data_IF_667985470493
#
_entry.id   IF_667985470493
#
_cell.length_a   1.000
_cell.length_b   1.000
_cell.length_c   1.000
_cell.angle_alpha   90.00
_cell.angle_beta   90.00
_cell.angle_gamma   90.00
#
_symmetry.space_group_name_H-M   'P 1'
#
loop_
_entity.id
_entity.type
_entity.pdbx_description
1 polymer ?
#
# COMPACT_ATOMS: atom_id res chain seq x y z
N UNK A 1 14.21 -59.64 -40.34
CA UNK A 1 14.35 -59.19 -39.21
C UNK A 1 14.17 -59.33 -38.02
N UNK A 2 15.35 -58.19 -37.37
CA UNK A 2 15.19 -58.66 -35.90
C UNK A 2 14.17 -58.35 -34.75
N UNK A 3 13.80 -59.28 -34.10
CA UNK A 3 13.50 -59.69 -32.76
C UNK A 3 12.73 -58.49 -31.90
N UNK A 4 14.15 -57.29 -31.80
CA UNK A 4 13.91 -55.86 -31.44
C UNK A 4 12.92 -55.57 -31.96
N UNK A 5 12.53 -55.22 -33.21
CA UNK A 5 11.72 -54.09 -34.17
C UNK A 5 10.00 -54.98 -33.82
N UNK A 6 9.84 -55.86 -33.10
CA UNK A 6 8.47 -56.39 -32.33
C UNK A 6 8.59 -56.05 -31.31
N UNK A 7 9.47 -55.90 -30.28
CA UNK A 7 9.63 -55.67 -28.93
C UNK A 7 9.24 -54.01 -28.55
N UNK A 8 9.64 -52.85 -29.75
CA UNK A 8 9.02 -51.49 -29.65
C UNK A 8 7.71 -50.87 -30.23
N UNK A 9 7.41 -51.56 -31.30
CA UNK A 9 6.07 -51.94 -31.65
C UNK A 9 5.06 -51.94 -30.27
N UNK A 10 5.63 -53.26 -29.82
CA UNK A 10 4.59 -53.62 -28.66
C UNK A 10 4.32 -52.45 -27.20
N UNK A 11 5.55 -52.14 -27.56
CA UNK A 11 5.45 -51.12 -26.03
C UNK A 11 4.49 -49.66 -26.27
N UNK A 12 5.15 -49.32 -27.40
CA UNK A 12 4.18 -47.89 -28.22
C UNK A 12 3.00 -48.17 -28.12
N UNK A 13 2.16 -49.44 -28.58
CA UNK A 13 0.86 -49.89 -28.78
C UNK A 13 0.23 -50.07 -27.13
N UNK A 14 1.13 -50.83 -25.98
CA UNK A 14 0.47 -51.11 -24.48
C UNK A 14 0.74 -49.34 -23.69
N UNK A 15 1.69 -48.14 -24.54
CA UNK A 15 1.88 -46.75 -23.47
C UNK A 15 0.27 -46.13 -24.57
N UNK A 16 0.36 -46.27 -25.68
CA UNK A 16 -1.25 -45.56 -26.42
C UNK A 16 -2.45 -46.47 -25.81
N UNK A 17 -2.37 -47.65 -25.59
CA UNK A 17 -3.73 -48.18 -25.04
C UNK A 17 -4.03 -47.70 -23.32
N UNK A 18 -2.70 -47.71 -22.31
CA UNK A 18 -2.82 -47.10 -21.31
C UNK A 18 -3.08 -45.55 -21.30
N UNK A 19 -2.38 -44.93 -22.03
CA UNK A 19 -3.03 -43.95 -22.11
C UNK A 19 -4.51 -43.36 -22.79
N UNK A 20 -4.92 -44.33 -23.50
CA UNK A 20 -6.56 -44.07 -24.28
C UNK A 20 -7.42 -44.72 -22.84
N UNK A 21 -6.80 -45.85 -22.06
CA UNK A 21 -7.66 -46.15 -20.80
C UNK A 21 -7.54 -45.31 -19.44
N UNK A 22 -6.65 -44.82 -19.51
CA UNK A 22 -6.35 -43.20 -18.53
C UNK A 22 -7.13 -42.14 -19.19
N UNK A 23 -7.47 -42.01 -20.28
CA UNK A 23 -8.41 -40.78 -20.76
C UNK A 23 -10.27 -41.17 -20.59
N UNK A 24 -9.85 -42.55 -20.14
CA UNK A 24 -11.46 -43.50 -20.25
C UNK A 24 -12.32 -43.66 -19.06
N UNK A 25 -11.32 -43.64 -18.01
CA UNK A 25 -11.68 -43.87 -16.72
C UNK A 25 -12.42 -42.77 -16.25
N UNK A 26 -13.73 -42.83 -16.09
CA UNK A 26 -14.96 -41.04 -15.81
C UNK A 26 -14.21 -40.91 -14.59
N UNK A 27 -13.88 -39.68 -14.79
CA UNK A 27 -13.70 -38.76 -13.38
C UNK A 27 -14.57 -38.68 -12.71
N UNK A 28 -14.51 -38.94 -11.49
CA UNK A 28 -14.84 -38.45 -10.19
C UNK A 28 -15.67 -37.06 -10.14
N UNK A 29 -17.06 -36.57 -10.49
CA UNK A 29 -17.59 -35.42 -10.38
C UNK A 29 -16.93 -34.62 -8.94
N UNK A 30 -17.09 -35.25 -7.94
CA UNK A 30 -16.29 -34.50 -6.89
C UNK A 30 -15.40 -34.20 -6.52
N UNK A 31 -14.38 -35.28 -7.10
CA UNK A 31 -12.84 -34.53 -7.56
C UNK A 31 -12.45 -33.81 -7.94
N UNK A 32 -13.39 -33.92 -9.20
CA UNK A 32 -13.01 -32.18 -10.44
C UNK A 32 -13.68 -31.31 -9.94
N UNK A 33 -14.76 -31.44 -8.73
CA UNK A 33 -15.00 -29.87 -7.85
C UNK A 33 -13.91 -30.05 -7.21
N UNK A 34 -13.41 -30.31 -6.79
CA UNK A 34 -12.43 -30.16 -5.27
C UNK A 34 -11.09 -29.69 -6.28
N UNK A 35 -10.82 -30.25 -7.35
CA UNK A 35 -9.81 -29.74 -8.13
C UNK A 35 -9.94 -28.40 -8.76
N UNK A 36 -10.86 -28.19 -9.41
CA UNK A 36 -11.56 -26.74 -9.73
C UNK A 36 -11.26 -25.61 -8.58
N UNK A 37 -12.03 -26.10 -7.82
CA UNK A 37 -11.88 -24.70 -6.66
C UNK A 37 -10.19 -24.78 -6.13
N UNK A 38 -9.50 -25.75 -6.17
CA UNK A 38 -7.99 -25.74 -5.74
C UNK A 38 -7.42 -24.44 -6.79
N UNK A 39 -7.50 -24.80 -7.82
CA UNK A 39 -7.14 -24.24 -9.15
C UNK A 39 -7.92 -22.62 -9.71
N UNK A 40 -8.73 -22.66 -8.43
CA UNK A 40 -9.18 -20.99 -8.51
C UNK A 40 -8.68 -20.39 -7.43
N UNK A 41 -8.77 -20.92 -6.09
CA UNK A 41 -7.62 -20.29 -5.30
C UNK A 41 -6.22 -20.92 -5.65
N UNK A 42 -5.23 -20.99 -6.67
CA UNK A 42 -4.24 -20.73 -7.01
C UNK A 42 -3.88 -20.30 -8.62
N UNK A 43 -5.28 -19.36 -8.40
CA UNK A 43 -5.58 -18.72 -9.97
C UNK A 43 -4.92 -19.48 -11.64
N UNK A 44 -5.53 -20.71 -11.48
CA UNK A 44 -4.81 -21.37 -12.31
C UNK A 44 -5.89 -20.95 -13.29
N UNK A 45 -6.35 -20.40 -14.00
CA UNK A 45 -7.41 -20.63 -14.69
C UNK A 45 -7.67 -21.62 -15.90
N UNK A 46 -6.49 -22.35 -16.50
CA UNK A 46 -6.02 -23.32 -17.51
C UNK A 46 -6.58 -24.41 -16.86
N UNK A 47 -6.70 -24.87 -15.59
CA UNK A 47 -6.88 -26.46 -15.02
C UNK A 47 -8.38 -25.58 -14.62
N UNK A 48 -8.72 -24.35 -14.32
CA UNK A 48 -10.26 -24.52 -13.80
C UNK A 48 -11.23 -24.12 -15.16
N UNK A 49 -10.71 -23.90 -16.32
CA UNK A 49 -11.33 -24.07 -17.56
C UNK A 49 -11.62 -25.55 -18.17
N UNK A 50 -10.73 -26.76 -17.70
CA UNK A 50 -9.97 -27.90 -18.31
C UNK A 50 -11.52 -28.08 -17.13
N UNK A 51 -11.64 -27.85 -15.95
CA UNK A 51 -12.51 -28.69 -14.85
C UNK A 51 -13.97 -28.33 -15.28
N UNK A 52 -14.04 -27.36 -15.48
CA UNK A 52 -15.56 -26.90 -16.45
C UNK A 52 -16.23 -27.67 -17.34
N UNK A 53 -14.95 -27.64 -18.34
CA UNK A 53 -15.72 -28.44 -19.49
C UNK A 53 -15.47 -30.29 -18.79
N UNK A 54 -15.06 -30.95 -18.52
CA UNK A 54 -14.96 -32.33 -17.62
C UNK A 54 -16.91 -32.06 -16.92
N UNK A 55 -16.44 -31.39 -15.82
CA UNK A 55 -18.08 -31.24 -15.12
C UNK A 55 -19.23 -31.31 -15.95
N UNK A 56 -19.04 -30.34 -17.20
CA UNK A 56 -20.55 -30.64 -18.37
C UNK A 56 -21.08 -31.77 -18.28
N UNK A 57 -20.36 -32.69 -18.54
CA UNK A 57 -21.03 -33.66 -19.01
C UNK A 57 -21.67 -34.49 -18.08
N UNK A 58 -21.43 -33.83 -16.75
CA UNK A 58 -22.31 -34.53 -15.71
C UNK A 58 -23.95 -33.49 -15.31
N UNK A 59 -25.08 -33.56 -16.46
CA UNK A 59 -25.87 -33.00 -16.25
C UNK A 59 -26.95 -32.10 -14.43
N UNK A 60 -26.50 -33.44 -13.57
CA UNK A 60 -26.48 -33.19 -12.38
C UNK A 60 -26.03 -32.14 -11.62
N UNK A 61 -24.88 -31.59 -12.53
CA UNK A 61 -23.98 -30.58 -11.69
C UNK A 61 -24.06 -29.36 -12.25
N UNK A 62 -25.19 -28.63 -13.16
CA UNK A 62 -24.94 -27.48 -13.52
C UNK A 62 -25.12 -26.49 -13.03
N UNK A 63 -25.32 -26.43 -11.78
CA UNK A 63 -25.58 -25.35 -10.79
C UNK A 63 -23.83 -25.52 -10.38
N UNK A 64 -22.96 -26.64 -9.96
CA UNK A 64 -21.68 -26.39 -9.90
C UNK A 64 -20.79 -25.74 -11.22
N UNK A 65 -20.93 -25.72 -12.43
CA UNK A 65 -20.64 -25.85 -13.56
C UNK A 65 -20.59 -24.28 -13.63
N UNK A 66 -21.94 -23.99 -13.03
CA UNK A 66 -22.03 -22.23 -13.43
C UNK A 66 -21.51 -21.43 -12.39
N UNK A 67 -21.29 -21.84 -11.19
CA UNK A 67 -20.45 -20.78 -10.23
C UNK A 67 -18.87 -20.87 -11.02
N UNK A 68 -18.18 -22.19 -11.32
CA UNK A 68 -17.05 -22.18 -11.71
C UNK A 68 -17.37 -21.81 -13.12
N UNK A 69 -17.97 -21.40 -13.76
CA UNK A 69 -17.76 -20.24 -14.79
C UNK A 69 -18.04 -19.16 -14.78
N UNK A 70 -18.23 -18.57 -13.59
CA UNK A 70 -18.31 -17.44 -12.66
C UNK A 70 -17.56 -17.33 -12.48
N UNK A 71 -16.57 -17.99 -11.44
CA UNK A 71 -15.19 -17.81 -11.05
C UNK A 71 -14.02 -17.69 -12.15
N UNK A 72 -14.50 -18.15 -13.41
CA UNK A 72 -13.66 -17.96 -14.57
C UNK A 72 -13.81 -16.47 -15.20
N UNK A 73 -15.03 -16.01 -14.89
CA UNK A 73 -15.77 -14.51 -15.42
C UNK A 73 -14.55 -13.59 -14.20
N UNK A 74 -15.03 -13.75 -13.38
CA UNK A 74 -13.76 -12.97 -12.22
C UNK A 74 -12.38 -13.38 -12.44
N UNK A 75 -11.97 -13.91 -12.78
CA UNK A 75 -10.36 -14.14 -13.19
C UNK A 75 -10.14 -13.39 -14.09
N UNK A 76 -11.19 -13.87 -15.67
CA UNK A 76 -11.40 -12.23 -16.46
C UNK A 76 -11.48 -11.05 -16.63
N UNK A 77 -11.16 -10.68 -15.45
CA UNK A 77 -11.80 -9.39 -14.61
C UNK A 77 -13.21 -9.20 -15.42
N UNK A 78 -13.98 -9.69 -15.65
CA UNK A 78 -15.57 -9.49 -15.84
C UNK A 78 -16.38 -9.20 -14.80
N UNK A 79 -16.48 -8.39 -14.02
CA UNK A 79 -17.61 -9.66 -12.62
C UNK A 79 -19.14 -8.94 -13.46
N UNK A 80 -19.46 -8.19 -13.80
CA UNK A 80 -20.80 -8.15 -14.49
C UNK A 80 -21.55 -9.39 -14.82
N UNK A 81 -20.59 -10.44 -15.72
CA UNK A 81 -20.65 -11.31 -16.45
C UNK A 81 -20.64 -12.53 -15.70
N UNK A 82 -19.86 -12.55 -14.17
CA UNK A 82 -19.85 -13.61 -13.37
C UNK A 82 -21.76 -13.65 -12.32
N UNK A 83 -21.72 -12.26 -12.24
CA UNK A 83 -23.05 -12.19 -11.39
C UNK A 83 -24.54 -12.94 -11.63
N UNK A 84 -24.47 -12.62 -12.71
CA UNK A 84 -25.94 -13.48 -13.68
C UNK A 84 -25.80 -15.28 -13.34
N UNK A 85 -24.98 -15.57 -13.86
CA UNK A 85 -24.04 -16.99 -13.46
C UNK A 85 -24.40 -17.60 -12.07
N UNK A 86 -23.45 -16.32 -10.79
CA UNK A 86 -23.30 -16.70 -9.27
C UNK A 86 -24.69 -16.88 -8.56
N UNK A 87 -25.92 -15.76 -9.62
CA UNK A 87 -27.21 -15.79 -8.85
C UNK A 87 -28.00 -17.39 -8.78
N UNK A 88 -27.99 -18.38 -10.45
CA UNK A 88 -28.14 -19.26 -10.56
C UNK A 88 -27.83 -20.22 -10.13
N UNK A 89 -26.40 -20.01 -9.45
CA UNK A 89 -25.68 -21.31 -8.99
C UNK A 89 -26.08 -21.50 -6.87
N UNK A 90 -27.10 -19.65 -6.67
CA UNK A 90 -27.53 -20.01 -5.50
C UNK A 90 -28.51 -21.00 -5.20
N UNK A 91 -29.20 -21.36 -6.65
CA UNK A 91 -29.71 -22.44 -5.96
C UNK A 91 -29.39 -23.78 -5.57
N UNK A 92 -28.08 -23.97 -5.72
CA UNK A 92 -27.42 -25.36 -5.94
C UNK A 92 -26.51 -25.33 -4.00
N UNK A 93 -27.19 -26.00 -3.52
CA UNK A 93 -26.81 -26.12 -1.88
C UNK A 93 -25.63 -26.50 -1.59
N UNK A 94 -24.96 -27.33 -2.52
CA UNK A 94 -23.01 -27.59 -2.98
C UNK A 94 -22.01 -26.54 -2.62
N UNK A 95 -22.58 -25.30 -3.37
CA UNK A 95 -21.79 -24.08 -3.99
C UNK A 95 -22.87 -22.81 -3.66
N UNK A 96 -23.75 -22.41 -2.84
CA UNK A 96 -24.88 -21.80 -2.16
C UNK A 96 -23.68 -20.69 -1.31
N UNK A 97 -22.73 -21.18 -0.38
CA UNK A 97 -22.29 -20.39 0.58
C UNK A 97 -21.22 -19.52 0.00
N UNK A 98 -20.12 -20.52 -0.80
CA UNK A 98 -19.55 -20.08 -1.85
C UNK A 98 -19.89 -19.24 -3.09
N UNK A 99 -20.97 -19.19 -3.76
CA UNK A 99 -21.81 -18.05 -4.69
C UNK A 99 -21.98 -17.06 -3.93
N UNK A 100 -22.58 -16.65 -2.60
CA UNK A 100 -22.65 -15.90 -2.06
C UNK A 100 -21.52 -15.24 -1.65
N UNK A 101 -20.14 -15.64 -1.28
CA UNK A 101 -19.25 -15.12 -1.39
C UNK A 101 -18.39 -14.42 -2.62
N UNK A 102 -18.49 -15.21 -3.71
CA UNK A 102 -17.97 -15.27 -4.94
C UNK A 102 -19.12 -13.87 -5.51
N UNK A 103 -20.37 -13.66 -5.12
CA UNK A 103 -21.36 -12.64 -5.83
C UNK A 103 -20.78 -11.18 -4.77
N UNK A 104 -20.47 -11.37 -4.13
CA UNK A 104 -20.58 -10.13 -3.25
C UNK A 104 -18.91 -10.07 -3.66
N UNK A 105 -17.92 -10.48 -3.75
CA UNK A 105 -16.99 -9.80 -4.22
C UNK A 105 -16.87 -9.42 -5.82
N UNK A 106 -18.38 -10.23 -6.59
CA UNK A 106 -18.64 -9.56 -7.80
C UNK A 106 -18.71 -8.16 -7.84
N UNK A 107 -19.99 -8.14 -6.88
CA UNK A 107 -20.49 -7.01 -6.88
C UNK A 107 -19.72 -5.56 -6.52
N UNK A 108 -18.56 -5.98 -5.42
CA UNK A 108 -17.70 -5.07 -5.09
C UNK A 108 -16.66 -4.58 -5.57
N UNK A 109 -16.59 -5.38 -6.90
CA UNK A 109 -15.56 -5.17 -8.13
C UNK A 109 -16.02 -4.62 -9.11
N UNK A 110 -17.77 -4.53 -9.21
CA UNK A 110 -18.10 -3.92 -10.28
C UNK A 110 -18.73 -2.65 -10.07
N UNK A 111 -18.41 -1.91 -8.49
CA UNK A 111 -18.94 -1.04 -7.64
C UNK A 111 -19.97 -0.96 -7.26
N UNK A 112 -20.61 -1.98 -6.76
CA UNK A 112 -22.21 -1.90 -6.61
C UNK A 112 -21.75 -2.34 -4.62
N UNK A 113 -21.71 -1.45 -4.00
CA UNK A 113 -21.06 -1.29 -2.78
C UNK A 113 -22.28 -2.36 -1.95
N UNK A 114 -23.90 -1.93 -2.17
CA UNK A 114 -24.63 -1.74 -1.19
C UNK A 114 -25.21 -3.52 -1.49
N UNK A 115 -25.00 -4.02 -2.85
CA UNK A 115 -25.36 -5.76 -3.23
C UNK A 115 -24.11 -6.54 -2.65
N UNK A 116 -23.26 -6.15 -2.70
CA UNK A 116 -21.79 -6.45 -2.39
C UNK A 116 -21.87 -6.85 -0.42
N UNK A 117 -22.26 -5.61 0.20
CA UNK A 117 -22.74 -5.75 1.45
C UNK A 117 -23.58 -6.70 1.58
N UNK A 118 -24.63 -6.66 1.15
CA UNK A 118 -25.73 -7.68 1.35
C UNK A 118 -25.25 -8.94 1.25
N UNK A 119 -24.68 -9.62 0.12
CA UNK A 119 -24.53 -10.61 -0.21
C UNK A 119 -23.14 -11.46 0.96
N UNK A 120 -22.24 -10.61 0.96
CA UNK A 120 -21.55 -11.23 2.01
C UNK A 120 -21.97 -11.23 3.24
N UNK A 121 -22.93 -10.34 3.95
CA UNK A 121 -24.08 -10.96 5.17
C UNK A 121 -24.19 -11.98 5.28
N UNK A 122 -24.78 -12.47 3.53
CA UNK A 122 -25.84 -13.73 4.07
C UNK A 122 -24.75 -14.96 4.53
N UNK A 123 -23.39 -14.91 4.12
CA UNK A 123 -22.27 -15.93 5.07
C UNK A 123 -21.25 -15.48 5.78
N UNK A 124 -21.46 -14.37 6.03
CA UNK A 124 -20.56 -13.78 7.12
C UNK A 124 -20.24 -14.80 8.39
N UNK A 125 -21.25 -15.19 8.85
CA UNK A 125 -21.50 -17.16 9.86
C UNK A 125 -21.05 -18.34 9.44
N UNK A 126 -20.96 -17.99 8.10
CA UNK A 126 -20.77 -19.70 7.61
C UNK A 126 -19.24 -19.89 7.96
N UNK A 127 -19.14 -21.61 8.30
CA UNK A 127 -18.15 -21.83 9.05
C UNK A 127 -17.20 -22.10 8.21
N UNK A 128 -17.27 -22.14 6.48
CA UNK A 128 -16.40 -22.38 5.74
C UNK A 128 -16.12 -20.98 5.17
N UNK A 129 -16.51 -19.88 4.75
CA UNK A 129 -16.50 -18.79 3.57
C UNK A 129 -16.26 -17.71 4.75
N UNK A 130 -17.02 -18.02 6.32
CA UNK A 130 -17.14 -16.78 6.88
C UNK A 130 -16.30 -15.71 7.18
N UNK A 131 -14.89 -16.14 7.11
CA UNK A 131 -13.91 -15.47 7.24
C UNK A 131 -13.48 -15.01 6.33
N UNK A 132 -13.27 -15.70 5.43
CA UNK A 132 -13.30 -15.12 3.91
C UNK A 132 -14.26 -13.45 3.43
N UNK A 133 -15.72 -14.01 4.11
CA UNK A 133 -16.33 -12.33 3.46
C UNK A 133 -16.56 -11.51 4.57
N UNK A 134 -16.27 -12.36 6.21
CA UNK A 134 -15.83 -10.55 6.84
C UNK A 134 -14.43 -10.08 6.37
N UNK A 135 -13.41 -10.61 5.55
CA UNK A 135 -12.36 -9.91 5.17
C UNK A 135 -12.45 -9.25 4.18
N UNK A 136 -13.16 -9.94 3.36
CA UNK A 136 -13.47 -9.29 1.94
C UNK A 136 -14.64 -7.77 2.10
N UNK A 137 -15.73 -7.89 3.29
CA UNK A 137 -16.29 -6.71 3.33
C UNK A 137 -15.79 -5.93 4.39
N UNK A 138 -14.42 -6.46 5.16
CA UNK A 138 -13.07 -4.98 5.74
C UNK A 138 -12.90 -4.25 4.54
N UNK A 139 -11.75 -5.14 3.65
CA UNK A 139 -11.23 -4.38 3.05
C UNK A 139 -12.44 -3.61 1.86
N UNK A 140 -13.42 -3.73 1.60
CA UNK A 140 -14.69 -2.82 0.90
C UNK A 140 -14.43 -1.75 1.73
N UNK A 141 -14.82 -1.97 3.13
CA UNK A 141 -15.27 -0.79 3.92
C UNK A 141 -14.61 0.19 4.44
N UNK A 142 -13.05 -0.48 4.21
CA UNK A 142 -11.73 0.18 4.78
C UNK A 142 -11.33 1.16 3.23
N UNK A 143 -11.85 0.80 2.02
CA UNK A 143 -11.56 1.07 0.71
C UNK A 143 -12.42 2.59 0.78
N UNK A 144 -13.74 2.69 1.24
CA UNK A 144 -14.11 3.33 1.21
C UNK A 144 -14.25 4.44 2.82
N UNK A 145 -13.49 4.40 3.51
CA UNK A 145 -13.04 5.46 4.85
C UNK A 145 -14.00 4.89 5.98
N UNK A 146 -14.87 4.08 5.56
CA UNK A 146 -16.11 2.91 6.68
C UNK A 146 -14.92 2.25 7.51
N UNK A 147 -14.05 3.34 8.70
CA UNK A 147 -13.76 2.71 9.64
C UNK A 147 -13.66 1.91 10.81
N UNK A 148 -15.06 1.98 11.44
CA UNK A 148 -15.34 1.92 12.23
C UNK A 148 -16.00 0.28 11.87
N UNK A 149 -16.80 0.10 11.08
CA UNK A 149 -17.19 -0.82 10.33
C UNK A 149 -15.93 -1.86 9.92
N UNK A 150 -15.17 -1.76 9.34
CA UNK A 150 -13.59 -2.19 8.75
C UNK A 150 -13.02 -2.45 10.20
N UNK A 151 -12.55 -2.08 11.02
CA UNK A 151 -12.19 -2.51 12.49
C UNK A 151 -13.44 -3.40 12.90
N UNK A 152 -14.02 -3.68 13.14
CA UNK A 152 -14.96 -4.36 13.76
C UNK A 152 -14.95 -5.67 12.94
N UNK A 153 -14.32 -6.17 11.79
CA UNK A 153 -14.41 -7.05 10.93
C UNK A 153 -13.03 -7.39 11.06
N UNK A 154 -11.88 -6.80 11.24
CA UNK A 154 -10.70 -6.74 11.32
C UNK A 154 -10.80 -7.67 12.90
N UNK A 155 -11.22 -6.79 13.62
CA UNK A 155 -11.75 -7.90 14.83
C UNK A 155 -11.73 -8.87 15.12
N UNK A 156 -13.25 -9.08 14.76
CA UNK A 156 -13.38 -10.18 14.86
C UNK A 156 -12.29 -11.29 13.93
N UNK A 157 -12.22 -10.73 12.61
CA UNK A 157 -10.87 -12.13 12.66
C UNK A 157 -9.47 -12.21 12.93
N UNK A 158 -8.89 -11.05 13.56
CA UNK A 158 -7.88 -11.40 14.81
C UNK A 158 -8.14 -12.19 16.23
N UNK A 159 -9.04 -11.72 16.42
CA UNK A 159 -9.82 -13.34 17.53
C UNK A 159 -9.71 -14.37 17.05
N UNK A 160 -9.76 -14.88 15.30
CA UNK A 160 -10.01 -16.44 14.92
C UNK A 160 -8.65 -16.51 14.53
N UNK A 161 -7.51 -16.12 14.62
CA UNK A 161 -6.51 -16.07 13.81
C UNK A 161 -6.25 -16.09 12.29
N UNK A 162 -7.47 -15.54 11.92
CA UNK A 162 -7.42 -15.66 10.24
C UNK A 162 -7.12 -14.40 9.83
N UNK A 163 -5.61 -14.98 8.32
CA UNK A 163 -4.69 -14.45 7.95
C UNK A 163 -4.89 -13.26 8.98
N UNK A 164 -4.16 -13.95 10.10
CA UNK A 164 -3.85 -12.95 11.21
C UNK A 164 -2.55 -12.00 10.69
N UNK A 165 -1.57 -12.28 10.23
CA UNK A 165 -0.05 -11.37 9.56
C UNK A 165 -1.14 -10.12 8.98
N UNK A 166 -1.70 -10.37 7.59
CA UNK A 166 -2.41 -9.31 7.22
C UNK A 166 -3.38 -8.59 7.59
N UNK A 167 -4.56 -9.10 8.48
CA UNK A 167 -5.42 -9.19 9.04
C UNK A 167 -4.63 -7.63 10.57
N UNK A 168 -4.04 -7.82 11.09
CA UNK A 168 -3.61 -7.41 12.33
C UNK A 168 -2.49 -5.84 11.46
N UNK A 169 -1.77 -6.08 10.06
CA UNK A 169 -1.33 -4.98 8.80
C UNK A 169 -2.45 -4.20 8.92
N UNK A 170 -3.64 -4.46 8.54
CA UNK A 170 -4.96 -3.58 7.74
C UNK A 170 -5.52 -2.78 8.80
N UNK A 171 -5.46 -3.63 9.98
CA UNK A 171 -5.73 -2.71 11.12
C UNK A 171 -4.71 -1.80 11.51
N UNK A 172 -3.97 -1.83 11.73
CA UNK A 172 -2.67 -1.26 12.02
C UNK A 172 -2.46 -0.05 11.04
N UNK A 173 -2.96 0.05 9.59
CA UNK A 173 -3.16 0.93 8.78
C UNK A 173 -4.08 1.98 8.85
N UNK A 174 -5.17 1.36 9.11
CA UNK A 174 -6.60 1.95 9.91
C UNK A 174 -6.22 2.66 11.08
N UNK A 175 -5.71 2.61 12.19
CA UNK A 175 -5.30 3.20 13.00
C UNK A 175 -4.55 4.22 13.06
N UNK A 176 -3.48 4.13 11.73
CA UNK A 176 -2.55 5.22 11.72
C UNK A 176 -3.04 6.47 10.83
N UNK A 177 -4.27 5.86 10.07
CA UNK A 177 -5.30 6.78 9.59
C UNK A 177 -5.60 7.67 10.46
N UNK A 178 -6.71 6.82 11.47
CA UNK A 178 -6.82 7.58 12.60
C UNK A 178 -6.51 8.68 13.58
N UNK A 179 -4.97 8.51 13.81
CA UNK A 179 -4.18 9.32 14.25
C UNK A 179 -3.80 7.95 15.80
N UNK A 180 -4.41 6.87 15.56
CA UNK A 180 -4.35 5.81 17.19
C UNK A 180 -3.31 5.18 17.28
N UNK A 181 -2.15 6.13 17.50
CA UNK A 181 -0.76 5.38 17.32
C UNK A 181 0.03 4.48 17.91
N UNK A 182 -0.65 4.19 19.14
CA UNK A 182 -0.22 3.20 20.16
C UNK A 182 -0.74 1.66 19.52
N UNK A 183 -2.11 2.06 19.25
CA UNK A 183 -2.97 0.48 18.40
C UNK A 183 -1.97 0.00 17.49
N UNK A 184 -1.74 1.48 16.77
CA UNK A 184 -1.30 0.66 15.22
C UNK A 184 0.36 0.26 15.27
N UNK A 185 1.29 0.39 16.22
CA UNK A 185 2.25 0.26 16.76
C UNK A 185 2.00 -1.24 17.30
N UNK A 186 1.09 -1.37 18.37
CA UNK A 186 0.91 -2.98 18.40
C UNK A 186 0.61 -3.71 17.76
N UNK A 187 -0.52 -3.42 16.55
CA UNK A 187 -0.63 -4.30 15.71
C UNK A 187 0.21 -5.08 14.36
N UNK A 188 1.11 -3.49 14.35
CA UNK A 188 2.35 -3.61 13.01
C UNK A 188 3.17 -4.84 13.53
N UNK A 189 3.74 -4.19 14.94
CA UNK A 189 4.75 -5.00 15.58
C UNK A 189 4.45 -6.49 15.62
N UNK A 190 2.93 -6.86 15.90
CA UNK A 190 2.08 -8.70 15.99
C UNK A 190 2.45 -9.01 14.36
N UNK A 191 1.81 -7.74 13.34
CA UNK A 191 1.71 -8.56 11.87
C UNK A 191 2.84 -9.10 11.60
N UNK A 192 4.28 -8.27 11.97
CA UNK A 192 5.40 -8.46 11.32
C UNK A 192 5.90 -10.01 12.29
N UNK A 193 5.35 -10.11 13.44
CA UNK A 193 6.02 -11.21 14.59
C UNK A 193 5.44 -12.44 14.14
N UNK A 194 4.74 -12.26 13.69
CA UNK A 194 3.88 -13.87 12.77
C UNK A 194 4.52 -14.46 11.82
N UNK A 195 4.85 -13.46 10.95
CA UNK A 195 6.25 -13.70 9.49
C UNK A 195 7.31 -12.94 9.56
N UNK A 196 7.96 -13.64 10.29
CA UNK A 196 9.31 -12.49 10.25
C UNK A 196 10.07 -12.36 9.06
N UNK A 197 9.74 -12.90 8.33
CA UNK A 197 10.73 -13.52 7.17
C UNK A 197 9.83 -13.50 5.90
N UNK A 198 8.63 -12.33 5.58
CA UNK A 198 8.00 -12.26 4.40
C UNK A 198 9.07 -11.03 3.84
N UNK A 199 8.76 -11.00 2.39
CA UNK A 199 9.51 -10.26 1.51
C UNK A 199 8.73 -8.56 1.94
N UNK A 200 7.49 -8.77 1.85
CA UNK A 200 6.83 -7.30 2.04
C UNK A 200 7.02 -6.98 3.67
N UNK A 201 7.69 -7.16 4.36
CA UNK A 201 8.32 -6.74 5.90
C UNK A 201 8.76 -5.22 5.85
N UNK A 202 9.76 -5.36 4.83
CA UNK A 202 10.26 -4.01 4.85
C UNK A 202 8.99 -2.93 4.40
N UNK A 203 7.48 -2.62 4.16
CA UNK A 203 6.57 -1.69 4.22
C UNK A 203 6.36 -1.80 5.22
N UNK A 204 6.07 -2.83 6.15
CA UNK A 204 5.58 -2.78 7.68
C UNK A 204 6.27 -2.23 8.45
N UNK A 205 8.05 -2.45 8.32
CA UNK A 205 9.07 -1.85 9.53
C UNK A 205 8.93 -0.38 9.12
N UNK A 206 8.50 0.13 7.69
CA UNK A 206 8.99 1.53 8.07
C UNK A 206 7.47 2.24 7.96
N UNK A 207 6.45 1.58 8.25
CA UNK A 207 5.29 2.04 9.08
C UNK A 207 5.41 2.18 10.46
N UNK A 208 5.92 1.41 10.81
CA UNK A 208 6.39 0.63 12.35
C UNK A 208 7.46 1.85 12.96
N UNK A 209 8.24 1.85 12.24
CA UNK A 209 9.42 2.92 12.76
C UNK A 209 8.64 4.37 12.19
N UNK A 210 8.18 4.61 11.66
CA UNK A 210 7.51 5.82 11.65
C UNK A 210 6.25 6.09 12.45
N UNK A 211 5.51 5.53 13.06
CA UNK A 211 4.44 5.07 13.73
C UNK A 211 5.56 5.40 15.90
N UNK A 212 6.14 4.53 15.37
CA UNK A 212 7.19 4.47 16.73
C UNK A 212 7.87 6.31 16.87
N UNK A 213 8.13 6.60 15.75
CA UNK A 213 9.04 8.35 15.63
C UNK A 213 7.93 9.40 16.44
N UNK A 214 6.53 9.24 15.62
CA UNK A 214 5.80 9.96 16.17
C UNK A 214 5.41 9.53 17.60
N UNK A 215 5.20 8.71 18.24
CA UNK A 215 5.18 8.55 19.48
C UNK A 215 6.53 8.96 20.63
N UNK A 216 7.37 9.53 19.84
CA UNK A 216 8.91 9.13 20.73
C UNK A 216 9.38 7.85 21.55
N UNK A 217 8.88 7.02 20.76
CA UNK A 217 9.29 5.84 21.17
C UNK A 217 10.67 5.20 20.82
N UNK A 218 11.95 5.33 20.73
CA UNK A 218 13.35 5.01 19.91
C UNK A 218 13.66 3.43 20.41
N UNK A 219 13.27 3.52 21.63
CA UNK A 219 14.12 1.97 22.45
C UNK A 219 14.43 1.00 21.65
N UNK A 220 13.18 0.61 21.02
CA UNK A 220 13.05 -0.57 20.10
C UNK A 220 13.14 -0.47 18.70
N UNK A 221 13.36 1.10 18.42
CA UNK A 221 13.61 0.66 16.83
C UNK A 221 14.99 0.53 15.88
N UNK A 222 15.98 -0.01 16.48
CA UNK A 222 17.38 -0.41 16.00
C UNK A 222 17.07 -2.27 15.53
N UNK A 223 16.12 -2.73 16.17
CA UNK A 223 15.94 -4.15 16.08
C UNK A 223 15.04 -4.47 14.47
N UNK A 224 14.22 -3.17 14.00
CA UNK A 224 13.10 -2.51 12.71
C UNK A 224 14.64 -1.77 12.12
N UNK A 225 14.96 -1.18 12.17
CA UNK A 225 16.03 -0.74 11.14
C UNK A 225 17.41 -1.04 10.60
N UNK A 226 17.31 -1.94 11.31
CA UNK A 226 18.45 -3.07 10.63
C UNK A 226 17.66 -4.10 9.02
N UNK A 227 16.54 -4.38 9.79
CA UNK A 227 15.74 -4.90 8.35
C UNK A 227 15.16 -4.34 7.17
N UNK A 228 15.86 -2.54 7.18
CA UNK A 228 15.81 -1.86 6.28
C UNK A 228 16.51 -2.07 5.23
N UNK A 229 16.17 -2.29 3.67
CA UNK A 229 17.08 -2.27 2.51
C UNK A 229 17.56 -0.59 2.05
N UNK A 230 17.07 0.08 3.01
CA UNK A 230 17.00 1.77 2.11
C UNK A 230 17.60 2.57 3.30
N UNK A 231 18.90 2.50 2.93
CA UNK A 231 19.24 2.78 3.81
C UNK A 231 19.90 4.52 4.28
N UNK A 232 19.25 5.55 3.51
CA UNK A 232 18.00 6.50 4.03
C UNK A 232 17.24 6.67 5.13
N UNK A 233 16.70 6.01 4.89
CA UNK A 233 15.85 5.49 5.72
C UNK A 233 16.32 5.30 7.13
N UNK A 234 16.87 4.09 7.24
CA UNK A 234 18.04 3.23 9.00
C UNK A 234 18.77 4.20 8.83
N UNK A 235 19.28 5.32 8.17
CA UNK A 235 19.95 6.58 8.84
C UNK A 235 19.32 7.37 9.54
N UNK A 236 18.38 7.72 9.17
CA UNK A 236 17.18 8.81 9.48
C UNK A 236 16.90 8.34 11.03
N UNK A 237 16.08 6.84 10.88
CA UNK A 237 15.82 6.34 12.36
C UNK A 237 16.43 6.32 13.62
N UNK A 238 17.92 6.26 13.00
CA UNK A 238 19.11 5.78 13.57
C UNK A 238 19.65 7.17 14.35
N UNK A 239 19.51 8.03 13.52
CA UNK A 239 19.84 9.41 13.87
C UNK A 239 18.80 10.00 14.93
N UNK A 240 17.75 9.68 14.71
CA UNK A 240 16.53 10.21 15.40
C UNK A 240 16.81 9.30 16.74
N UNK A 241 16.80 8.12 16.72
CA UNK A 241 16.91 7.45 18.48
C UNK A 241 18.34 7.81 18.94
N UNK A 242 19.75 8.43 18.43
CA UNK A 242 20.71 9.03 18.45
C UNK A 242 20.49 10.55 19.50
N UNK A 243 20.01 11.03 19.03
CA UNK A 243 18.91 12.77 19.52
C UNK A 243 18.17 11.99 21.03
N UNK A 244 17.50 11.13 20.74
CA UNK A 244 16.84 10.87 21.85
C UNK A 244 17.63 10.50 23.24
N UNK A 245 18.68 9.89 22.68
CA UNK A 245 19.87 9.46 23.96
C UNK A 245 20.64 10.96 24.00
N UNK A 246 20.54 11.75 23.50
CA UNK A 246 21.44 12.80 23.59
C UNK A 246 22.96 12.36 23.17
N UNK A 247 23.00 11.56 22.14
CA UNK A 247 24.05 11.61 21.18
C UNK A 247 24.28 12.28 19.86
N UNK A 248 24.80 13.67 20.10
CA UNK A 248 23.90 14.43 18.55
C UNK A 248 25.50 14.42 17.78
N UNK A 249 26.69 14.18 18.47
CA UNK A 249 27.74 14.02 17.47
C UNK A 249 27.57 12.61 16.88
N UNK A 250 27.16 11.57 17.48
CA UNK A 250 26.80 10.26 16.44
C UNK A 250 25.65 10.42 15.86
N UNK A 251 25.03 10.79 16.60
CA UNK A 251 23.51 10.83 14.79
C UNK A 251 24.20 12.09 13.87
N UNK A 252 25.19 13.04 14.30
CA UNK A 252 25.24 14.06 12.82
C UNK A 252 26.02 12.70 11.90
N UNK A 253 27.22 11.35 12.43
CA UNK A 253 28.11 10.87 11.89
C UNK A 253 27.30 9.79 10.52
N UNK A 254 26.04 9.58 11.81
CA UNK A 254 25.20 8.58 11.02
C UNK A 254 24.71 8.91 9.88
N UNK A 255 24.06 10.05 9.70
CA UNK A 255 23.43 11.02 8.69
C UNK A 255 24.76 11.28 7.64
N UNK A 256 25.73 11.78 8.06
CA UNK A 256 26.53 11.87 7.02
C UNK A 256 27.32 10.75 5.91
N UNK A 257 27.14 9.36 5.89
CA UNK A 257 26.74 8.54 4.80
C UNK A 257 25.96 8.82 3.88
N UNK A 258 24.87 8.89 4.13
CA UNK A 258 23.58 8.99 3.57
C UNK A 258 23.55 10.37 2.93
N UNK A 259 24.10 11.40 3.52
CA UNK A 259 24.19 12.45 3.05
C UNK A 259 24.81 12.75 1.24
N UNK A 260 26.07 12.04 1.26
CA UNK A 260 26.61 11.71 0.55
C UNK A 260 26.62 11.72 -0.75
N UNK A 261 24.84 10.43 -0.81
CA UNK A 261 24.55 10.46 -2.17
C UNK A 261 22.84 10.57 -2.62
N UNK A 262 22.91 11.06 -1.29
CA UNK A 262 21.44 11.65 -1.31
C UNK A 262 20.52 13.02 -0.71
N UNK A 263 21.30 14.13 -0.54
CA UNK A 263 21.51 15.17 -0.11
C UNK A 263 19.90 15.84 -0.30
N UNK A 264 19.49 15.95 -1.43
CA UNK A 264 17.97 16.46 -1.70
C UNK A 264 17.07 15.61 -0.91
N UNK A 265 17.11 14.69 -0.78
CA UNK A 265 16.32 14.14 0.02
C UNK A 265 15.49 14.55 1.38
N UNK A 266 14.21 14.52 1.09
CA UNK A 266 13.08 15.09 1.76
C UNK A 266 13.43 15.05 3.25
N UNK A 267 13.30 13.95 3.62
CA UNK A 267 13.31 13.08 4.90
C UNK A 267 15.00 13.40 5.40
N UNK A 268 15.86 13.08 4.88
CA UNK A 268 16.74 13.07 5.19
C UNK A 268 17.61 14.41 5.02
N UNK A 269 17.26 15.52 4.67
CA UNK A 269 17.12 17.19 5.18
C UNK A 269 16.61 17.39 6.24
N UNK A 270 15.26 16.83 6.51
CA UNK A 270 14.63 17.14 7.81
C UNK A 270 14.76 16.46 8.82
N UNK A 271 15.58 15.29 8.75
CA UNK A 271 16.14 14.76 9.84
C UNK A 271 17.93 15.35 10.34
N UNK A 272 18.53 15.74 9.25
CA UNK A 272 19.34 16.47 9.06
C UNK A 272 19.18 17.87 10.01
N UNK A 273 18.45 18.45 9.49
CA UNK A 273 17.87 20.11 9.90
C UNK A 273 17.59 19.69 11.39
N UNK A 274 17.05 18.83 11.73
CA UNK A 274 17.20 18.20 13.24
C UNK A 274 17.99 18.13 14.52
N UNK A 275 18.65 17.37 13.73
CA UNK A 275 20.06 16.99 14.35
C UNK A 275 21.04 18.30 14.72
N UNK A 276 20.93 19.27 13.29
CA UNK A 276 21.54 20.51 13.77
C UNK A 276 20.80 21.43 15.22
N UNK A 277 19.61 21.62 15.06
CA UNK A 277 18.52 22.17 15.72
C UNK A 277 18.96 21.74 17.10
N UNK A 278 19.21 20.29 17.45
CA UNK A 278 19.46 19.85 18.54
C UNK A 278 21.17 20.35 19.72
N UNK A 279 22.09 20.52 18.31
CA UNK A 279 23.00 20.89 18.43
C UNK A 279 22.94 22.48 19.71
N UNK A 280 21.83 23.10 19.30
CA UNK A 280 21.29 24.42 20.13
C UNK A 280 22.83 25.49 19.65
N UNK A 281 23.65 25.14 18.60
CA UNK A 281 24.42 25.83 18.36
C UNK A 281 24.16 27.12 16.40
N UNK A 282 24.08 27.83 17.23
CA UNK A 282 23.60 29.19 15.41
C UNK A 282 24.61 29.02 14.51
N UNK A 283 25.73 28.86 15.10
CA UNK A 283 27.18 28.74 13.64
C UNK A 283 26.75 27.11 13.39
N UNK A 284 26.83 26.19 13.78
CA UNK A 284 26.22 25.07 13.21
C UNK A 284 24.58 24.96 12.55
N UNK A 285 23.81 25.64 12.97
CA UNK A 285 22.53 25.49 12.45
C UNK A 285 22.43 26.44 11.09
N UNK A 286 23.00 27.49 10.80
CA UNK A 286 23.62 28.12 9.71
C UNK A 286 23.63 27.62 8.31
N UNK A 287 24.32 26.52 8.52
CA UNK A 287 24.15 26.24 6.81
C UNK A 287 23.12 25.18 6.78
N UNK A 288 22.55 24.53 7.81
CA UNK A 288 21.40 23.77 7.68
C UNK A 288 19.86 24.83 7.12
N UNK A 289 20.28 25.64 7.35
CA UNK A 289 18.98 26.93 7.41
C UNK A 289 18.42 26.76 5.66
N UNK A 290 19.56 26.81 4.76
CA UNK A 290 19.67 26.76 3.20
C UNK A 290 18.75 25.65 2.56
N UNK A 291 19.36 24.64 3.32
CA UNK A 291 19.06 23.24 2.55
C UNK A 291 17.70 22.76 3.47
N UNK A 292 17.18 23.15 4.45
CA UNK A 292 16.00 22.82 5.13
C UNK A 292 14.87 23.71 4.60
N UNK A 293 15.43 25.08 4.24
CA UNK A 293 14.36 25.86 3.48
C UNK A 293 13.92 25.26 1.85
N UNK A 294 14.78 25.25 1.19
CA UNK A 294 14.66 24.44 -0.19
C UNK A 294 13.85 22.94 -0.06
N UNK A 295 14.23 22.32 0.50
CA UNK A 295 13.20 20.93 1.29
C UNK A 295 11.79 21.32 1.35
N UNK A 296 11.54 22.40 2.56
CA UNK A 296 10.48 22.76 2.55
C UNK A 296 9.80 23.76 1.39
N UNK A 297 10.39 24.46 0.77
CA UNK A 297 9.88 24.55 -0.61
C UNK A 297 9.08 23.26 -2.04
N UNK A 298 10.08 22.28 -1.42
CA UNK A 298 9.83 21.51 -2.47
C UNK A 298 8.56 20.49 -2.50
N UNK A 299 8.38 20.04 -0.97
CA UNK A 299 7.65 19.18 0.18
C UNK A 299 7.03 20.83 1.04
N UNK A 300 6.09 21.18 0.00
CA UNK A 300 5.73 22.43 0.99
C UNK A 300 4.38 22.00 1.83
N UNK A 301 4.05 20.78 2.16
CA UNK A 301 2.98 20.50 3.10
C UNK A 301 3.59 19.28 4.30
N UNK A 302 5.05 19.34 4.21
CA UNK A 302 5.74 18.62 5.63
C UNK A 302 5.89 19.74 6.68
N UNK A 303 4.88 19.40 7.40
CA UNK A 303 5.03 20.00 9.16
C UNK A 303 5.97 19.74 9.76
N UNK A 304 6.36 18.68 9.81
CA UNK A 304 8.00 18.48 10.77
C UNK A 304 8.91 19.30 9.90
N UNK A 305 9.11 19.13 8.80
CA UNK A 305 10.07 19.85 7.85
C UNK A 305 9.85 21.84 8.76
N UNK A 306 8.51 22.05 8.44
CA UNK A 306 8.26 23.48 8.38
C UNK A 306 8.68 23.91 10.12
N UNK A 307 8.60 22.56 10.98
CA UNK A 307 8.72 23.03 12.66
C UNK A 307 10.65 22.92 12.39
N UNK A 308 10.89 22.06 11.99
CA UNK A 308 12.25 22.52 11.58
C UNK A 308 12.90 23.72 11.39
N UNK A 309 12.39 23.94 9.96
CA UNK A 309 12.61 25.68 9.35
C UNK A 309 12.70 26.40 10.46
N UNK A 310 11.52 26.79 11.44
CA UNK A 310 10.74 27.41 12.30
C UNK A 310 12.19 27.52 12.95
N UNK A 311 12.40 26.38 14.14
CA UNK A 311 13.20 26.23 14.90
C UNK A 311 15.01 26.65 14.30
N UNK A 312 14.92 26.22 13.48
CA UNK A 312 16.56 26.47 13.18
C UNK A 312 16.51 28.17 12.52
N UNK A 313 15.45 28.59 11.69
CA UNK A 313 15.36 30.10 11.76
C UNK A 313 15.43 31.13 13.18
N UNK A 314 14.83 30.54 14.16
CA UNK A 314 15.18 31.14 15.80
C UNK A 314 16.43 31.29 16.13
N UNK A 315 17.06 30.26 15.78
CA UNK A 315 17.90 29.63 16.84
C UNK A 315 18.95 30.54 15.74
N UNK A 316 19.07 31.00 14.70
CA UNK A 316 20.20 32.06 13.87
C UNK A 316 19.49 33.39 13.62
N UNK A 317 18.68 34.05 14.16
CA UNK A 317 17.94 34.98 14.48
C UNK A 317 17.22 35.26 13.63
N UNK A 318 17.00 34.88 12.30
CA UNK A 318 15.81 35.06 11.16
C UNK A 318 14.39 35.08 11.55
N UNK A 319 13.96 36.38 12.41
CA UNK A 319 12.96 36.15 12.55
C UNK A 319 11.48 36.28 11.49
N UNK A 320 11.91 36.88 10.26
CA UNK A 320 11.06 36.65 9.48
C UNK A 320 10.39 35.58 8.70
N UNK A 321 11.68 35.02 8.81
CA UNK A 321 11.39 33.32 7.90
C UNK A 321 10.88 32.24 9.29
N UNK A 322 11.20 32.62 10.51
CA UNK A 322 10.54 32.03 11.49
C UNK A 322 8.95 32.13 11.98
N UNK A 323 8.55 33.71 11.50
CA UNK A 323 7.20 33.79 11.50
C UNK A 323 6.81 33.29 10.32
N UNK A 324 6.94 33.60 9.04
CA UNK A 324 6.47 32.49 8.02
C UNK A 324 6.18 30.87 8.25
N UNK A 325 7.51 30.23 8.68
CA UNK A 325 7.68 28.87 8.93
C UNK A 325 6.45 28.81 9.89
N UNK A 326 6.60 29.46 11.44
CA UNK A 326 5.01 29.26 12.25
C UNK A 326 3.54 28.97 11.74
N UNK A 327 3.78 30.22 10.97
CA UNK A 327 2.13 30.43 10.26
C UNK A 327 1.95 28.96 9.31
N UNK A 328 2.81 28.68 8.82
CA UNK A 328 2.56 27.40 7.89
C UNK A 328 2.29 26.06 8.80
N UNK A 329 3.07 26.05 9.87
CA UNK A 329 2.65 24.89 10.70
C UNK A 329 1.48 24.47 11.02
N UNK A 330 0.91 26.09 11.92
CA UNK A 330 -0.16 26.35 12.65
C UNK A 330 -1.43 26.48 10.98
N UNK A 331 -1.32 26.72 9.83
CA UNK A 331 -2.62 26.47 8.82
C UNK A 331 -2.59 24.72 8.63
N UNK A 332 -1.33 24.32 8.47
CA UNK A 332 -1.37 22.58 8.50
C UNK A 332 -1.85 21.65 9.62
N UNK A 333 -1.58 22.60 10.82
CA UNK A 333 -2.27 21.65 11.53
C UNK A 333 -3.57 21.93 12.11
N UNK A 334 -4.43 23.03 11.72
CA UNK A 334 -5.69 23.53 11.32
C UNK A 334 -6.53 22.40 10.05
N UNK A 335 -5.37 22.20 9.25
CA UNK A 335 -5.92 21.39 8.05
C UNK A 335 -6.22 19.84 8.17
N UNK A 336 -4.99 19.90 9.50
CA UNK A 336 -4.87 18.20 9.87
C UNK A 336 -5.96 17.97 10.62
N UNK A 337 -6.06 18.74 11.52
CA UNK A 337 -7.62 18.63 12.66
C UNK A 337 -9.05 18.91 11.73
N UNK A 338 -9.09 19.64 10.76
CA UNK A 338 -10.03 19.49 9.88
C UNK A 338 -10.40 17.86 9.21
N UNK A 339 -9.20 17.27 8.62
CA UNK A 339 -9.05 16.33 7.82
C UNK A 339 -9.50 14.79 8.96
N UNK A 340 -8.86 15.17 10.05
CA UNK A 340 -9.77 14.14 11.04
C UNK A 340 -11.13 13.93 11.63
N UNK A 341 -11.87 15.30 11.62
CA UNK A 341 -13.02 15.57 11.60
C UNK A 341 -14.21 15.00 10.62
N UNK A 342 -13.47 14.99 9.60
CA UNK A 342 -14.10 15.12 8.55
C UNK A 342 -13.97 13.33 8.11
N UNK A 343 -13.08 12.83 8.45
CA UNK A 343 -12.56 10.95 8.90
C UNK A 343 -13.33 10.52 9.71
N UNK A 344 -13.80 11.34 11.03
CA UNK A 344 -14.44 10.68 11.98
C UNK A 344 -15.98 11.09 11.22
N UNK A 345 -16.66 11.75 10.62
CA UNK A 345 -17.69 12.06 9.97
C UNK A 345 -18.21 11.05 9.41
N UNK A 346 -17.13 10.85 8.35
CA UNK A 346 -17.22 9.41 7.36
C UNK A 346 -18.17 8.23 8.56
N UNK A 347 -17.63 7.84 9.63
CA UNK A 347 -17.75 6.78 10.68
C UNK A 347 -18.60 5.46 10.04
N UNK A 348 -19.02 5.36 10.01
CA UNK A 348 -20.35 4.05 9.25
C UNK A 348 -21.47 4.43 8.26
N UNK A 349 -20.75 6.02 7.52
CA UNK A 349 -21.60 6.09 6.64
C UNK A 349 -20.97 5.76 5.21
N UNK A 350 -20.95 4.56 4.85
CA UNK A 350 -21.14 4.16 3.08
C UNK A 350 -21.16 4.64 1.93
N UNK A 351 -22.58 5.82 2.13
CA UNK A 351 -23.12 6.11 1.17
C UNK A 351 -22.58 7.55 1.00
N UNK A 352 -22.00 8.37 1.39
CA UNK A 352 -21.79 10.21 1.30
C UNK A 352 -20.64 10.26 0.70
N UNK A 353 -20.77 10.31 -0.70
CA UNK A 353 -20.03 10.77 -1.81
C UNK A 353 -19.31 11.68 -1.35
N UNK A 354 -20.08 13.24 -1.06
CA UNK A 354 -19.30 14.32 -0.97
C UNK A 354 -18.79 14.37 0.66
N UNK A 355 -18.34 13.93 1.75
CA UNK A 355 -17.91 13.69 2.83
C UNK A 355 -16.36 13.10 2.42
N UNK A 356 -16.39 12.00 1.50
CA UNK A 356 -15.01 11.35 0.89
C UNK A 356 -14.27 12.21 -0.06
N UNK A 357 -15.22 12.85 -1.08
CA UNK A 357 -14.48 14.17 -1.46
C UNK A 357 -14.03 15.29 -1.36
N UNK A 358 -14.79 15.73 0.03
CA UNK A 358 -13.97 16.61 1.23
C UNK A 358 -12.83 16.17 1.73
N UNK A 359 -13.13 15.36 2.42
CA UNK A 359 -11.66 14.08 2.70
C UNK A 359 -10.51 13.95 1.98
N UNK A 360 -10.86 13.44 0.58
CA UNK A 360 -9.70 13.63 -0.77
C UNK A 360 -8.84 14.74 -0.48
N UNK A 361 -10.05 16.04 -0.76
CA UNK A 361 -9.20 17.25 -0.73
C UNK A 361 -8.70 18.25 -0.02
N UNK A 362 -9.22 17.63 1.57
CA UNK A 362 -8.49 18.04 3.03
C UNK A 362 -7.41 17.31 2.71
N UNK A 363 -6.83 15.79 2.51
CA UNK A 363 -6.03 15.37 2.54
C UNK A 363 -4.89 15.60 1.92
N UNK A 364 -5.03 16.25 0.89
CA UNK A 364 -3.90 16.66 -0.44
C UNK A 364 -3.38 17.69 0.39
N UNK A 365 -4.37 18.47 1.26
CA UNK A 365 -4.06 20.28 1.58
C UNK A 365 -2.92 20.07 3.03
N UNK A 366 -3.28 18.81 3.31
CA UNK A 366 -2.15 18.29 4.27
C UNK A 366 -1.21 17.60 4.21
N UNK A 367 -0.90 16.91 2.96
CA UNK A 367 0.01 16.38 1.72
C UNK A 367 0.66 14.73 2.22
N UNK A 368 -1.08 14.47 3.05
CA UNK A 368 -1.20 12.54 3.14
C UNK A 368 -1.84 12.43 1.80
N UNK A 369 -0.94 12.23 0.96
CA UNK A 369 -1.47 12.08 -0.65
C UNK A 369 -1.64 10.43 -0.87
N UNK A 370 -1.11 9.64 0.01
CA UNK A 370 -1.14 8.38 0.26
C UNK A 370 -2.80 7.68 0.51
N UNK A 371 -2.86 8.70 1.87
CA UNK A 371 -4.90 8.60 2.03
C UNK A 371 -5.44 9.44 0.93
N UNK A 372 -5.04 10.44 0.76
CA UNK A 372 -6.12 11.07 -0.56
C UNK A 372 -6.39 9.95 -1.89
N UNK A 373 -4.96 8.94 -2.31
CA UNK A 373 -5.16 8.35 -3.12
C UNK A 373 -6.09 6.74 -3.16
N UNK A 374 -5.72 6.79 -1.90
CA UNK A 374 -6.82 5.77 -1.14
C UNK A 374 -8.39 5.95 -1.34
N UNK A 375 -8.74 7.32 -1.32
CA UNK A 375 -9.85 7.70 -1.02
C UNK A 375 -10.74 8.09 -2.89
N UNK A 376 -10.03 8.73 -3.56
CA UNK A 376 -10.47 8.58 -4.93
C UNK A 376 -10.49 7.25 -5.45
N UNK A 377 -9.43 6.29 -4.91
CA UNK A 377 -9.54 4.48 -5.23
C UNK A 377 -10.50 4.17 -5.50
N UNK A 378 -11.09 4.30 -3.74
CA UNK A 378 -12.72 4.40 -3.36
C UNK A 378 -13.63 4.76 -4.22
N UNK A 379 -13.50 5.93 -4.32
CA UNK A 379 -14.75 6.76 -4.74
C UNK A 379 -14.74 6.25 -6.55
N UNK A 380 -13.59 6.01 -6.96
CA UNK A 380 -13.70 5.94 -8.66
C UNK A 380 -14.52 4.39 -8.95
N UNK A 381 -13.91 3.58 -7.77
CA UNK A 381 -14.74 2.19 -7.64
C UNK A 381 -16.22 1.85 -7.37
N UNK A 382 -16.54 2.77 -5.83
CA UNK A 382 -18.02 2.55 -5.73
C UNK A 382 -18.76 3.76 -6.16
N UNK A 383 -18.45 4.72 -6.86
CA UNK A 383 -19.29 6.11 -7.32
C UNK A 383 -18.86 6.48 -8.82
N UNK A 384 -18.89 5.31 -9.85
CA UNK A 384 -18.41 4.96 -11.20
C UNK A 384 -19.71 5.94 -12.13
N UNK A 385 -20.51 6.44 -11.78
CA UNK A 385 -21.66 7.63 -12.61
C UNK A 385 -20.64 9.10 -11.69
N UNK A 386 -20.22 9.24 -10.84
CA UNK A 386 -19.88 10.16 -11.07
C UNK A 386 -18.32 10.85 -11.29
N UNK A 387 -17.34 9.59 -11.84
CA UNK A 387 -16.04 9.84 -12.62
C UNK A 387 -15.64 11.26 -13.17
N UNK A 388 -17.12 11.94 -13.99
CA UNK A 388 -17.26 12.99 -14.32
C UNK A 388 -16.56 14.33 -13.29
N UNK A 389 -16.86 13.96 -12.10
CA UNK A 389 -16.49 15.09 -10.24
C UNK A 389 -14.95 14.60 -10.14
N UNK A 390 -14.84 13.07 -9.96
CA UNK A 390 -13.78 12.29 -9.52
C UNK A 390 -12.74 12.99 -10.32
N UNK A 391 -12.67 12.76 -11.23
CA UNK A 391 -11.45 12.96 -12.19
C UNK A 391 -10.78 14.18 -12.32
N UNK A 392 -10.94 15.01 -12.32
CA UNK A 392 -10.85 16.85 -12.66
C UNK A 392 -9.90 17.15 -11.14
N UNK A 393 -10.56 16.51 -10.25
CA UNK A 393 -10.06 16.75 -8.15
C UNK A 393 -8.65 15.90 -8.25
N UNK A 394 -8.69 14.49 -8.80
CA UNK A 394 -7.73 13.50 -8.70
C UNK A 394 -6.76 14.64 -9.36
N UNK A 395 -6.59 15.09 -10.44
CA UNK A 395 -5.13 15.18 -10.99
C UNK A 395 -4.60 16.21 -10.30
N UNK A 396 -5.35 16.89 -9.20
CA UNK A 396 -4.68 17.46 -7.72
C UNK A 396 -3.38 16.75 -7.14
N UNK A 397 -3.26 15.73 -7.24
CA UNK A 397 -2.61 13.93 -6.76
C UNK A 397 -1.23 14.74 -7.39
N UNK A 398 -1.46 14.87 -8.82
CA UNK A 398 -0.10 15.01 -9.25
C UNK A 398 0.44 16.53 -9.69
N UNK A 399 0.07 17.34 -9.37
CA UNK A 399 0.05 18.97 -9.29
C UNK A 399 0.84 19.76 -7.95
N UNK A 400 2.09 20.19 -8.63
CA UNK A 400 2.78 20.56 -7.20
C UNK A 400 2.10 21.93 -6.27
N UNK A 401 1.98 21.09 -4.86
CA UNK A 401 1.21 21.96 -4.26
C UNK A 401 1.96 23.09 -4.15
N UNK A 402 1.56 23.93 -3.84
CA UNK A 402 1.76 25.12 -3.34
C UNK A 402 2.18 25.61 -2.03
N UNK A 403 3.40 26.47 -1.30
CA UNK A 403 2.96 26.43 0.25
C UNK A 403 1.42 27.54 0.84
N UNK A 404 1.15 27.31 1.80
CA UNK A 404 0.07 28.00 2.49
C UNK A 404 0.66 29.05 2.86
N UNK A 405 1.73 29.43 3.31
CA UNK A 405 1.70 30.89 3.08
C UNK A 405 3.21 30.89 2.54
N UNK A 406 3.72 31.71 1.42
CA UNK A 406 4.62 31.94 0.95
C UNK A 406 5.79 32.40 1.62
N UNK A 407 7.15 31.63 1.62
CA UNK A 407 8.32 31.88 2.32
C UNK A 407 8.98 32.95 2.56
N UNK A 408 8.83 33.62 0.99
CA UNK A 408 9.48 35.20 0.52
C UNK A 408 10.96 34.37 -0.51
N UNK A 409 10.87 35.29 -1.15
CA UNK A 409 12.51 34.89 -1.87
C UNK A 409 13.49 35.52 -1.78
N UNK A 410 13.43 36.52 -1.55
CA UNK A 410 14.44 37.33 -0.69
C UNK A 410 14.98 37.08 0.93
N UNK A 411 14.72 36.21 0.93
CA UNK A 411 15.16 35.57 2.74
C UNK A 411 16.72 36.08 2.24
N UNK A 412 17.44 36.35 3.26
CA UNK A 412 18.79 36.40 3.41
C UNK A 412 19.51 34.76 3.52
N UNK A 413 19.93 33.96 2.84
CA UNK A 413 19.86 32.23 3.21
C UNK A 413 21.39 32.66 3.32
N UNK A 414 22.51 31.86 4.56
CA UNK A 414 23.47 31.19 4.38
C UNK A 414 23.99 30.57 3.52
N UNK A 415 24.85 30.31 2.54
CA UNK A 415 25.53 29.38 1.61
C UNK A 415 25.29 28.32 2.20
N UNK A 416 24.68 26.92 1.23
CA UNK A 416 24.52 25.64 1.63
C UNK A 416 25.60 25.01 1.87
N UNK A 417 25.83 24.42 3.19
CA UNK A 417 27.11 23.53 3.65
C UNK A 417 27.84 22.98 2.57
N UNK A 418 29.13 23.30 2.76
CA UNK A 418 30.01 22.47 1.49
C UNK A 418 29.49 20.94 1.98
N UNK A 419 29.36 20.24 0.63
CA UNK A 419 30.03 18.80 0.52
C UNK A 419 30.87 17.87 1.58
N UNK A 420 30.33 16.90 2.37
CA UNK A 420 31.06 15.87 3.23
C UNK A 420 32.51 15.94 3.23
N UNK A 421 32.68 15.71 1.55
CA UNK A 421 33.78 15.29 0.99
C UNK A 421 34.60 16.51 0.98
N UNK A 422 34.42 17.79 0.44
CA UNK A 422 34.71 18.57 -0.07
C UNK A 422 35.99 19.10 0.68
N UNK A 423 36.52 18.86 1.90
CA UNK A 423 37.79 19.11 2.63
C UNK A 423 38.07 17.76 2.57
N UNK A 424 38.57 16.78 1.35
CA UNK A 424 39.65 16.07 1.40
C UNK A 424 40.37 16.39 -0.21
N UNK A 425 41.11 16.82 -0.27
CA UNK A 425 41.97 17.36 -0.95
C UNK A 425 42.40 16.42 -2.12
N UNK A 426 42.05 15.14 -2.13
CA UNK A 426 43.43 14.19 -2.91
C UNK A 426 41.60 13.13 -4.18
N UNK A 427 40.81 14.03 -3.95
CA UNK A 427 39.88 13.07 -5.23
C UNK A 427 40.15 14.30 -6.39
N UNK A 428 40.13 13.68 -7.81
CA UNK A 428 39.94 13.66 -9.02
C UNK A 428 38.33 14.38 -9.21
N UNK A 429 38.41 15.73 -9.82
CA UNK A 429 36.81 16.27 -9.59
C UNK A 429 36.17 15.13 -10.70
N UNK A 430 34.82 14.50 -10.20
CA UNK A 430 33.87 14.07 -10.61
C UNK A 430 33.75 13.87 -12.07
N UNK A 431 33.16 13.53 -13.16
CA UNK A 431 33.07 14.11 -14.58
C UNK A 431 31.63 14.94 -14.75
N UNK A 432 31.67 15.78 -15.46
CA UNK A 432 29.97 16.47 -15.15
C UNK A 432 29.26 15.38 -15.73
N UNK A 433 28.29 15.47 -14.78
CA UNK A 433 26.49 14.86 -15.14
C UNK A 433 26.36 14.88 -16.57
N UNK A 434 26.33 13.87 -17.05
CA UNK A 434 25.91 13.46 -18.35
C UNK A 434 24.84 13.87 -18.79
N UNK A 435 24.26 15.33 -19.41
CA UNK A 435 23.04 15.52 -19.87
C UNK A 435 22.15 13.90 -20.46
N UNK A 436 21.01 13.97 -19.74
CA UNK A 436 20.13 12.64 -19.89
C UNK A 436 20.38 11.73 -21.27
N UNK A 437 20.38 10.87 -21.54
CA UNK A 437 20.63 10.06 -22.42
C UNK A 437 19.14 9.99 -23.16
N UNK A 438 18.50 10.10 -24.48
CA UNK A 438 17.26 10.28 -25.32
C UNK A 438 17.09 8.99 -25.54
N UNK A 439 15.53 8.84 -24.65
CA UNK A 439 15.28 7.59 -24.89
C UNK A 439 15.38 6.44 -26.19
N UNK A 440 16.09 5.19 -25.61
CA UNK A 440 16.00 4.70 -26.85
C UNK A 440 15.02 3.92 -28.01
N UNK A 441 14.86 4.34 -29.07
CA UNK A 441 13.68 4.06 -30.12
C UNK A 441 13.64 2.59 -30.08
N UNK A 442 12.28 1.88 -30.07
CA UNK A 442 11.99 0.57 -30.05
C UNK A 442 12.34 -0.13 -31.00
N UNK A 443 13.37 -1.01 -30.94
CA UNK A 443 13.80 -2.33 -31.82
C UNK A 443 12.50 -2.45 -32.62
N UNK A 444 12.76 -2.42 -33.64
CA UNK A 444 11.68 -3.04 -35.07
C UNK A 444 11.71 -4.60 -34.73
N UNK A 445 10.70 -5.72 -35.06
CA UNK A 445 10.87 -6.90 -34.79
C UNK A 445 11.37 -7.70 -35.92
N UNK A 446 12.51 -8.45 -35.95
CA UNK A 446 12.89 -8.77 -36.80
C UNK A 446 12.07 -9.93 -37.48
N UNK A 447 12.00 -9.89 -38.63
CA UNK A 447 11.43 -11.20 -39.87
C UNK A 447 12.80 -11.91 -40.33
N UNK A 448 11.92 -13.49 -40.19
CA UNK A 448 12.93 -14.58 -40.69
C UNK A 448 14.00 -15.29 -39.97
N UNK A 449 13.46 -16.50 -39.61
CA UNK A 449 13.33 -17.30 -39.84
C UNK A 449 13.43 -18.58 -38.92
#
# INVERSE_FOLDING_TARGET
MPWWVWGGIGLFGVAIVLSLISSSVPKDPLQLLADANKAAENADLKTLLQSVEDLRQFPDREGEVRYLEAIVKLGESKPLKAIPLLKQALETPSVRSRAWLALGRAYGTAGQLQNATDALKQVIDDPEVGSLARFSLAGMMNSIQAYDEALAQFTALAEKDFDLEQTLYQRGEIHIDRGEYEQAVTDIQRSIDVNPNEPTNSLKVVALLRTMTRLGRFADTDKYAEQLDNPIAAGCFKAEKLMSEGKIKEATAALDAARRDARENPQLVCTWGKVMLAWQDPEKAKPALAEVYVACRRATRNTEGMKVLQGIAELVGNKELADLARQNVEQLQAKRQQMQEALKSIGSDVTSFEKRMDLADLAIDCGEIDLAERVYRGLAMFFPDQEAVIAPRRTRLDAPLSLLVDLGNSVDLPAPAPPPDAARPDRPPLPPAGRGAAPAEPAEPAKDL
#
